data_IF_472734692021
#
_entry.id   IF_472734692021
#
_cell.length_a   1.000
_cell.length_b   1.000
_cell.length_c   1.000
_cell.angle_alpha   90.00
_cell.angle_beta   90.00
_cell.angle_gamma   90.00
#
_symmetry.space_group_name_H-M   'P 1'
#
loop_
_entity.id
_entity.type
_entity.pdbx_description
1 polymer ?
#
# COMPACT_ATOMS: atom_id res chain seq x y z
N UNK A 1 -3.47 -5.46 2.52
CA UNK A 1 -2.27 -4.97 2.86
C UNK A 1 -2.44 -3.50 1.95
N UNK A 2 -2.94 -3.59 0.61
CA UNK A 2 -2.16 -2.14 0.03
C UNK A 2 -3.30 -0.83 0.41
N UNK A 3 -4.60 -1.39 0.54
CA UNK A 3 -5.54 -0.55 0.77
C UNK A 3 -5.71 -0.10 1.94
N UNK A 4 -4.95 -0.70 2.98
CA UNK A 4 -4.58 0.10 4.44
C UNK A 4 -3.82 1.25 4.27
N UNK A 5 -2.99 1.52 3.39
CA UNK A 5 -2.03 2.61 3.37
C UNK A 5 -2.73 3.57 2.28
N UNK A 6 -3.26 3.28 1.39
CA UNK A 6 -4.59 3.96 0.79
C UNK A 6 -5.54 4.96 1.82
N UNK A 7 -6.53 3.98 2.27
CA UNK A 7 -6.92 4.41 3.39
C UNK A 7 -6.33 5.36 4.37
N UNK A 8 -5.71 5.09 4.67
CA UNK A 8 -4.52 5.71 5.86
C UNK A 8 -4.65 7.71 4.96
N UNK A 9 -3.65 7.24 4.18
CA UNK A 9 -3.33 8.76 3.21
C UNK A 9 -4.80 9.64 2.82
N UNK A 10 -6.20 8.79 2.07
CA UNK A 10 -7.47 9.60 2.40
C UNK A 10 -7.68 9.77 3.82
N UNK A 11 -7.19 9.22 4.93
CA UNK A 11 -7.84 9.66 6.25
C UNK A 11 -7.26 10.98 6.48
N UNK A 12 -5.61 11.18 6.04
CA UNK A 12 -4.84 11.93 6.54
C UNK A 12 -5.37 13.22 6.14
N UNK A 13 -5.68 13.07 4.34
CA UNK A 13 -6.00 14.03 3.61
C UNK A 13 -6.87 14.47 4.03
N UNK A 14 -7.69 13.88 4.42
CA UNK A 14 -9.27 14.69 5.11
C UNK A 14 -8.90 15.48 6.21
N UNK A 15 -8.38 14.74 6.89
CA UNK A 15 -8.59 15.53 8.17
C UNK A 15 -6.99 16.89 8.77
N UNK A 16 -6.48 17.06 7.08
CA UNK A 16 -5.54 17.95 6.59
C UNK A 16 -6.81 18.77 6.51
N UNK A 17 -7.74 18.52 5.71
CA UNK A 17 -8.39 19.12 4.94
C UNK A 17 -9.52 19.78 6.01
N UNK A 18 -9.63 19.35 7.54
CA UNK A 18 -10.41 19.95 8.49
C UNK A 18 -10.12 20.97 9.22
N UNK A 19 -10.08 22.30 8.53
CA UNK A 19 -9.69 23.43 9.02
C UNK A 19 -9.71 24.25 10.47
N UNK A 20 -10.75 22.54 11.71
CA UNK A 20 -10.56 23.29 12.95
C UNK A 20 -9.67 22.50 13.45
N UNK A 21 -9.52 21.20 13.03
CA UNK A 21 -7.72 20.57 13.53
C UNK A 21 -6.88 21.45 13.25
N UNK A 22 -6.48 21.64 11.86
CA UNK A 22 -5.67 22.12 11.56
C UNK A 22 -5.55 23.31 12.67
N UNK A 23 -6.21 24.97 12.33
CA UNK A 23 -6.54 25.57 13.08
C UNK A 23 -5.76 25.16 14.61
N UNK A 24 -6.54 24.46 15.00
CA UNK A 24 -5.92 23.85 16.71
C UNK A 24 -4.82 23.19 16.81
N UNK A 25 -3.95 23.03 15.88
CA UNK A 25 -2.35 22.47 15.67
C UNK A 25 -1.85 23.48 15.42
N UNK A 26 -2.04 24.28 14.49
CA UNK A 26 -1.11 25.34 14.30
C UNK A 26 -1.28 26.45 15.94
N UNK A 27 -2.15 26.40 16.20
CA UNK A 27 -1.98 27.17 17.91
C UNK A 27 -1.23 26.76 18.66
N UNK A 28 -0.84 25.28 18.99
CA UNK A 28 -0.03 24.31 19.75
C UNK A 28 1.05 24.28 19.49
N UNK A 29 1.42 24.19 18.05
CA UNK A 29 2.54 24.34 17.55
C UNK A 29 2.96 25.29 16.03
N UNK A 30 2.97 26.39 16.40
CA UNK A 30 3.14 27.35 15.30
C UNK A 30 4.21 26.99 14.88
N UNK A 31 4.94 26.37 14.92
CA UNK A 31 5.93 25.71 13.31
C UNK A 31 5.45 25.42 12.82
N UNK A 32 4.08 24.93 12.72
CA UNK A 32 3.73 24.41 11.46
C UNK A 32 2.72 24.97 10.27
N UNK A 33 2.84 26.31 10.98
CA UNK A 33 2.59 27.32 10.00
C UNK A 33 3.68 28.13 8.89
N UNK A 34 5.25 28.37 9.57
CA UNK A 34 6.48 27.83 9.18
C UNK A 34 6.67 27.65 7.43
N UNK A 35 6.56 26.98 6.92
CA UNK A 35 6.57 26.48 5.58
C UNK A 35 5.38 27.37 4.72
N UNK A 36 3.98 27.42 5.51
CA UNK A 36 3.01 28.39 4.69
C UNK A 36 3.29 29.79 4.51
N UNK A 37 4.17 30.05 5.87
CA UNK A 37 4.23 31.41 5.62
C UNK A 37 5.94 31.90 4.73
N UNK A 38 6.33 30.60 4.44
CA UNK A 38 8.18 30.64 3.61
C UNK A 38 6.94 30.58 2.25
N UNK A 39 5.81 30.64 1.94
CA UNK A 39 5.22 30.55 0.56
C UNK A 39 5.17 28.64 0.06
N UNK A 40 5.67 28.23 1.20
CA UNK A 40 6.15 26.50 0.85
C UNK A 40 5.08 26.22 1.21
N UNK A 41 4.28 24.60 -0.18
CA UNK A 41 3.16 24.15 0.12
C UNK A 41 2.74 23.50 1.45
N UNK A 42 1.37 23.74 2.19
CA UNK A 42 0.82 23.37 3.44
C UNK A 42 1.09 21.92 3.10
N UNK A 43 1.95 21.27 4.64
CA UNK A 43 2.33 19.71 4.93
C UNK A 43 2.05 19.12 4.02
N UNK A 44 0.66 18.57 3.81
CA UNK A 44 0.39 17.45 2.71
C UNK A 44 -0.99 17.90 2.16
N UNK A 45 -1.07 17.31 0.73
CA UNK A 45 -2.38 17.83 0.05
C UNK A 45 -3.51 17.72 0.84
N UNK A 46 -4.09 18.89 1.01
CA UNK A 46 -5.64 18.68 2.02
C UNK A 46 -6.97 18.71 1.29
N UNK A 47 -7.60 17.28 1.45
CA UNK A 47 -9.03 17.46 0.39
C UNK A 47 -10.05 18.14 1.54
N UNK A 48 -9.95 19.22 0.77
CA UNK A 48 -11.13 20.17 1.51
C UNK A 48 -12.56 19.95 0.89
N UNK A 49 -14.12 20.02 1.40
CA UNK A 49 -15.27 19.45 0.71
C UNK A 49 -15.64 20.75 0.06
N UNK A 50 -15.28 22.05 0.24
CA UNK A 50 -15.55 22.90 -0.44
C UNK A 50 -14.19 23.74 -0.51
N UNK A 51 -14.57 24.91 -1.46
CA UNK A 51 -13.44 26.15 -0.93
C UNK A 51 -14.03 26.94 0.12
N UNK A 52 -13.43 28.27 0.73
CA UNK A 52 -13.35 29.01 1.56
C UNK A 52 -14.01 30.16 1.11
N UNK A 53 -14.12 30.25 -0.44
CA UNK A 53 -14.61 31.72 -0.91
C UNK A 53 -14.02 31.65 -2.50
N UNK A 54 -15.05 32.17 -3.22
CA UNK A 54 -14.75 32.54 -4.60
C UNK A 54 -13.27 32.55 -5.20
N UNK A 55 -12.48 33.01 -4.46
CA UNK A 55 -10.93 33.63 -4.77
C UNK A 55 -10.69 31.95 -5.11
N UNK A 56 -10.70 31.34 -3.75
CA UNK A 56 -9.92 30.14 -3.21
C UNK A 56 -10.17 28.66 -4.08
N UNK A 57 -11.02 29.25 -5.54
CA UNK A 57 -11.50 28.07 -6.59
C UNK A 57 -9.97 27.35 -7.36
N UNK A 58 -8.99 28.11 -7.44
CA UNK A 58 -7.94 27.65 -8.08
C UNK A 58 -7.03 26.98 -7.13
N UNK A 59 -6.79 27.13 -5.83
CA UNK A 59 -6.09 26.92 -4.94
C UNK A 59 -6.50 25.46 -4.28
N UNK A 60 -8.23 25.17 -4.27
CA UNK A 60 -9.20 24.01 -4.00
C UNK A 60 -8.62 23.62 -5.03
N UNK A 61 -8.55 23.61 -6.48
CA UNK A 61 -8.65 22.53 -7.13
C UNK A 61 -6.95 22.28 -7.37
N UNK A 62 -5.68 23.17 -7.06
CA UNK A 62 -4.58 22.50 -6.62
C UNK A 62 -4.52 21.48 -5.64
N UNK A 63 -5.26 21.94 -4.54
CA UNK A 63 -5.25 21.00 -3.51
C UNK A 63 -5.77 19.34 -3.77
N UNK A 64 -6.98 19.70 -4.32
CA UNK A 64 -7.29 18.33 -4.58
C UNK A 64 -6.99 17.35 -6.08
N UNK A 65 -6.32 18.02 -6.89
CA UNK A 65 -5.03 17.71 -7.86
C UNK A 65 -3.69 16.77 -7.31
N UNK A 66 -3.44 17.37 -6.27
CA UNK A 66 -2.07 17.06 -5.36
C UNK A 66 -3.13 15.64 -5.02
N UNK A 67 -4.06 15.40 -4.24
CA UNK A 67 -4.18 14.44 -2.94
C UNK A 67 -5.00 13.56 -4.44
N UNK A 68 -5.55 13.22 -5.62
CA UNK A 68 -5.63 12.47 -6.80
C UNK A 68 -4.21 11.68 -7.12
N UNK A 69 -3.24 13.00 -7.02
CA UNK A 69 -2.00 12.17 -7.48
C UNK A 69 -1.36 11.34 -6.77
N UNK A 70 -1.43 11.72 -5.10
CA UNK A 70 -0.85 11.20 -3.91
C UNK A 70 -1.53 9.81 -3.77
N UNK A 71 -2.79 9.95 -4.10
CA UNK A 71 -3.08 8.53 -3.77
C UNK A 71 -3.11 7.56 -5.10
N UNK A 72 -3.02 7.95 -6.35
CA UNK A 72 -2.70 7.03 -7.44
C UNK A 72 -1.18 6.93 -7.55
N UNK A 73 -0.58 7.54 -6.68
CA UNK A 73 0.88 7.26 -6.97
C UNK A 73 1.13 5.89 -6.05
N UNK A 74 0.77 6.01 -4.96
CA UNK A 74 0.62 5.20 -3.36
C UNK A 74 -0.23 4.01 -4.42
N UNK A 75 -1.51 3.82 -5.00
CA UNK A 75 -2.08 2.57 -5.62
C UNK A 75 -1.45 2.18 -6.88
N UNK A 76 -0.69 2.63 -7.67
CA UNK A 76 0.17 2.67 -8.44
C UNK A 76 1.74 1.59 -8.25
N UNK A 77 2.17 1.90 -7.14
CA UNK A 77 3.14 1.60 -6.35
C UNK A 77 2.98 -0.15 -5.71
N UNK A 78 2.04 0.39 -5.21
CA UNK A 78 1.52 -0.80 -4.48
C UNK A 78 0.83 -2.09 -5.30
N UNK A 79 0.45 -1.89 -6.49
CA UNK A 79 0.11 -2.43 -7.61
C UNK A 79 1.22 -3.14 -8.80
N UNK A 80 2.20 -2.35 -8.04
CA UNK A 80 4.04 -3.12 -9.07
C UNK A 80 3.98 -4.46 -8.49
N UNK A 81 4.17 -5.75 -9.40
CA UNK A 81 4.83 -6.91 -9.09
C UNK A 81 5.31 -6.84 -8.36
N UNK A 82 5.11 -7.84 -7.32
CA UNK A 82 5.57 -8.65 -6.25
C UNK A 82 6.40 -9.78 -6.60
N UNK A 83 8.24 -9.24 -6.08
CA UNK A 83 8.82 -10.76 -5.96
C UNK A 83 8.32 -11.36 -4.72
N UNK A 84 7.80 -12.38 -5.05
CA UNK A 84 6.88 -13.33 -3.81
C UNK A 84 8.15 -13.66 -2.93
N UNK A 85 8.48 -13.09 -1.65
CA UNK A 85 9.09 -13.62 -0.52
C UNK A 85 8.11 -13.26 0.63
N UNK A 86 7.97 -14.34 2.02
CA UNK A 86 7.13 -13.98 2.88
C UNK A 86 6.74 -13.02 3.61
N UNK A 87 5.27 -12.72 4.06
CA UNK A 87 4.50 -11.43 4.14
C UNK A 87 5.30 -11.32 5.81
N UNK A 88 6.60 -10.47 6.15
CA UNK A 88 6.29 -9.75 7.34
C UNK A 88 6.31 -8.44 7.60
N UNK A 89 5.83 -8.37 8.81
CA UNK A 89 5.45 -7.18 9.20
C UNK A 89 6.38 -6.07 9.38
N UNK A 90 7.63 -6.16 9.45
CA UNK A 90 8.61 -4.87 9.16
C UNK A 90 8.80 -5.02 7.48
N UNK A 91 8.32 -5.78 6.48
CA UNK A 91 8.57 -5.49 4.87
C UNK A 91 7.00 -4.23 5.36
N UNK A 92 6.04 -4.86 5.56
CA UNK A 92 4.80 -3.96 5.25
C UNK A 92 4.87 -2.35 5.95
N UNK A 93 5.75 -2.11 7.18
CA UNK A 93 6.30 -0.87 7.58
C UNK A 93 7.03 -0.40 6.89
N UNK A 94 7.86 -1.19 6.27
CA UNK A 94 9.03 0.03 5.40
C UNK A 94 8.38 0.46 4.18
N UNK A 95 7.41 -0.65 3.32
CA UNK A 95 6.54 -0.19 2.51
C UNK A 95 5.92 0.41 2.66
N UNK A 96 4.89 0.83 3.73
CA UNK A 96 4.32 1.58 4.46
C UNK A 96 4.90 3.50 4.28
N UNK A 97 5.94 3.11 4.80
CA UNK A 97 6.82 4.66 5.14
C UNK A 97 7.17 5.04 3.76
N UNK A 98 7.93 3.89 2.99
CA UNK A 98 8.25 4.47 1.38
C UNK A 98 7.14 4.83 0.84
N UNK A 99 6.29 4.11 0.35
CA UNK A 99 5.02 4.68 -0.30
C UNK A 99 4.11 6.37 0.13
N UNK A 100 3.65 6.17 1.12
CA UNK A 100 3.54 7.80 1.81
C UNK A 100 4.50 8.81 1.33
N UNK A 101 5.72 8.10 1.88
CA UNK A 101 6.81 9.72 1.90
C UNK A 101 7.26 9.59 -0.01
N UNK A 102 6.88 8.71 -0.82
CA UNK A 102 6.85 9.05 -2.75
C UNK A 102 5.88 9.46 -2.35
N UNK A 103 4.22 8.72 -2.50
CA UNK A 103 2.84 9.53 -2.69
C UNK A 103 2.67 10.91 -2.20
N UNK A 104 2.88 11.50 -1.03
CA UNK A 104 3.43 13.13 -0.32
C UNK A 104 3.86 13.64 -0.91
N UNK A 105 5.38 13.22 -1.65
CA UNK A 105 6.18 14.38 -2.44
C UNK A 105 5.43 14.85 -3.47
N UNK A 106 4.88 13.81 -4.03
CA UNK A 106 4.37 13.50 -5.99
C UNK A 106 3.59 14.60 -5.50
N UNK A 107 2.53 14.29 -4.63
CA UNK A 107 0.75 15.53 -4.47
C UNK A 107 1.77 16.41 -4.16
N UNK A 108 2.66 16.62 -3.33
CA UNK A 108 3.37 18.43 -3.16
C UNK A 108 3.68 18.97 -4.41
N UNK A 109 4.28 17.98 -5.37
CA UNK A 109 5.06 18.47 -6.58
C UNK A 109 3.56 19.19 -7.34
N UNK A 110 2.86 18.55 -7.51
CA UNK A 110 1.59 18.88 -8.44
C UNK A 110 1.10 19.91 -8.09
N UNK A 111 0.46 20.23 -6.69
CA UNK A 111 0.21 21.21 -6.01
C UNK A 111 0.96 22.41 -6.27
N UNK A 112 2.90 22.51 -6.03
CA UNK A 112 3.18 23.37 -6.19
C UNK A 112 3.81 24.08 -7.33
N UNK A 113 3.94 23.33 -8.71
CA UNK A 113 3.08 23.38 -10.18
C UNK A 113 2.33 24.00 -10.15
N UNK A 114 0.37 23.45 -10.03
CA UNK A 114 -0.73 24.64 -10.27
C UNK A 114 -0.68 25.67 -9.20
N UNK A 115 0.06 26.33 -7.81
CA UNK A 115 0.44 27.49 -7.60
C UNK A 115 1.63 28.33 -8.24
N UNK A 116 2.29 27.56 -9.08
CA UNK A 116 3.43 28.37 -9.57
C UNK A 116 3.07 29.21 -10.66
N UNK A 117 1.67 28.80 -11.62
CA UNK A 117 1.12 29.67 -12.61
C UNK A 117 -0.06 30.70 -12.05
N UNK A 118 -0.08 30.95 -11.11
CA UNK A 118 -0.69 32.28 -10.42
C UNK A 118 0.29 33.22 -9.29
N UNK A 119 0.90 32.60 -9.21
CA UNK A 119 2.31 33.59 -8.40
C UNK A 119 3.22 33.94 -9.04
N UNK A 120 3.22 33.79 -10.34
CA UNK A 120 3.87 34.53 -11.31
C UNK A 120 6.11 34.72 -10.63
N UNK A 121 6.32 33.65 -10.18
CA UNK A 121 7.41 33.30 -9.28
C UNK A 121 8.78 33.92 -10.66
N UNK A 122 9.73 34.22 -10.84
CA UNK A 122 11.05 33.94 -10.67
C UNK A 122 11.73 32.80 -10.89
N UNK A 123 12.62 32.13 -12.51
CA UNK A 123 12.48 31.43 -11.89
C UNK A 123 13.74 30.61 -10.86
N UNK A 124 14.79 31.83 -10.37
CA UNK A 124 15.32 30.95 -9.25
C UNK A 124 14.47 30.86 -7.69
N UNK A 125 14.05 31.75 -7.57
CA UNK A 125 13.00 31.32 -6.31
C UNK A 125 11.92 30.00 -6.98
N UNK A 126 11.52 29.99 -7.75
CA UNK A 126 10.66 29.26 -8.35
C UNK A 126 11.56 27.50 -7.74
N UNK A 127 12.44 27.56 -8.40
CA UNK A 127 13.50 26.58 -8.14
C UNK A 127 14.04 26.37 -7.03
N UNK A 128 13.89 27.39 -6.21
CA UNK A 128 14.40 27.05 -4.90
C UNK A 128 13.29 27.02 -3.73
N UNK A 129 12.08 27.40 -3.89
CA UNK A 129 10.64 26.58 -3.48
C UNK A 129 10.30 25.31 -4.36
N UNK A 130 10.34 24.86 -5.28
CA UNK A 130 9.98 23.31 -5.71
C UNK A 130 11.34 22.63 -4.90
N UNK A 131 12.95 22.80 -4.69
CA UNK A 131 13.32 22.09 -3.95
C UNK A 131 12.95 21.94 -2.48
N UNK A 132 12.61 23.29 -1.55
CA UNK A 132 12.35 23.02 0.07
C UNK A 132 11.23 22.52 -0.06
N UNK A 133 10.28 22.73 -1.21
CA UNK A 133 8.74 21.35 -1.12
C UNK A 133 9.43 20.12 -0.85
N UNK A 134 9.97 19.42 -1.80
CA UNK A 134 10.42 18.45 -1.90
C UNK A 134 10.98 17.61 -0.27
N UNK A 135 12.03 18.48 -0.22
CA UNK A 135 13.34 18.02 0.94
C UNK A 135 11.83 18.09 2.27
N UNK A 136 10.60 19.41 2.27
CA UNK A 136 10.44 19.26 3.83
C UNK A 136 9.09 18.29 3.41
N UNK A 137 8.51 18.32 2.24
CA UNK A 137 7.62 17.13 1.80
C UNK A 137 8.03 15.51 2.24
N UNK A 138 9.25 15.60 1.89
CA UNK A 138 10.03 13.71 1.96
C UNK A 138 10.30 13.85 3.62
N UNK A 139 10.73 14.60 4.36
CA UNK A 139 10.99 14.45 5.64
C UNK A 139 9.73 14.51 6.15
N UNK A 140 8.48 15.76 6.11
CA UNK A 140 7.23 15.03 6.93
C UNK A 140 6.62 13.73 6.42
N UNK A 141 6.54 13.54 4.97
CA UNK A 141 6.30 11.91 4.32
C UNK A 141 7.19 10.79 5.00
N UNK A 142 8.16 10.84 5.73
CA UNK A 142 8.70 9.99 6.51
C UNK A 142 8.33 9.98 7.42
N UNK A 143 7.97 10.90 8.34
CA UNK A 143 7.32 10.87 9.37
C UNK A 143 5.71 10.39 9.57
N UNK A 144 5.11 10.99 8.78
CA UNK A 144 3.54 10.66 8.36
C UNK A 144 3.49 9.12 8.52
N UNK A 145 4.61 8.87 7.13
CA UNK A 145 5.08 7.13 6.79
C UNK A 145 4.73 6.23 8.35
N UNK A 146 5.43 6.88 9.30
CA UNK A 146 6.43 6.01 10.26
C UNK A 146 4.57 5.38 11.03
N UNK A 147 4.18 6.31 10.55
CA UNK A 147 1.85 6.14 11.20
C UNK A 147 1.50 5.31 10.91
N UNK A 148 1.81 5.19 9.27
CA UNK A 148 0.72 4.81 7.97
C UNK A 148 2.12 3.10 7.95
N UNK A 149 2.85 2.95 7.88
CA UNK A 149 3.77 1.54 8.23
C UNK A 149 3.41 0.87 9.51
N UNK A 150 3.41 1.74 10.43
CA UNK A 150 2.74 1.22 11.45
C UNK A 150 1.67 0.20 11.73
N UNK A 151 0.48 1.15 10.93
CA UNK A 151 -1.15 0.63 10.73
C UNK A 151 -0.85 -0.41 9.54
N UNK A 152 0.24 -0.72 8.80
CA UNK A 152 -0.03 -1.46 8.05
C UNK A 152 1.05 -2.42 8.12
N UNK A 153 1.92 -2.65 9.27
CA UNK A 153 2.53 -3.74 10.32
C UNK A 153 1.14 -4.03 10.87
N UNK A 154 0.22 -3.70 11.74
CA UNK A 154 -0.45 -4.07 12.57
C UNK A 154 -1.55 -5.15 11.88
N UNK A 155 -2.22 -4.55 10.63
CA UNK A 155 -3.17 -5.07 9.71
C UNK A 155 -2.59 -6.31 9.15
N UNK A 156 -0.89 -6.25 9.06
CA UNK A 156 -0.30 -7.68 8.43
C UNK A 156 -0.26 -8.62 9.65
N UNK A 157 -0.16 -8.72 10.96
CA UNK A 157 0.11 -9.07 12.07
C UNK A 157 -1.19 -9.77 12.08
N UNK A 158 -2.50 -9.28 11.97
CA UNK A 158 -3.93 -9.68 12.56
C UNK A 158 -4.52 -10.31 11.12
N UNK A 159 -3.89 -10.05 9.74
CA UNK A 159 -4.26 -10.98 8.68
C UNK A 159 -3.77 -12.47 8.74
N UNK A 160 -2.53 -12.63 9.50
CA UNK A 160 -1.99 -13.79 9.96
C UNK A 160 -2.49 -14.46 10.93
N UNK A 161 -2.60 -14.28 12.02
CA UNK A 161 -3.69 -15.26 12.98
C UNK A 161 -5.30 -15.50 12.51
N UNK A 162 -5.84 -14.75 11.99
CA UNK A 162 -6.76 -15.32 10.87
C UNK A 162 -6.77 -16.21 10.14
N UNK A 163 -5.78 -16.62 9.58
CA UNK A 163 -5.16 -17.85 8.87
C UNK A 163 -4.96 -19.02 9.37
N UNK A 164 -4.20 -18.93 10.10
CA UNK A 164 -3.81 -20.20 11.14
C UNK A 164 -5.03 -20.47 11.92
N UNK A 165 -5.73 -19.70 12.58
CA UNK A 165 -6.97 -19.94 13.01
C UNK A 165 -8.07 -20.84 12.30
N UNK A 166 -8.23 -20.50 11.06
CA UNK A 166 -8.95 -20.78 10.26
C UNK A 166 -8.47 -22.19 9.29
N UNK A 167 -7.19 -22.34 9.48
CA UNK A 167 -6.35 -24.35 9.17
C UNK A 167 -6.80 -25.07 10.74
N UNK A 168 -6.53 -24.80 11.58
CA UNK A 168 -6.90 -25.46 12.90
C UNK A 168 -8.23 -25.79 12.83
N UNK A 169 -9.36 -25.34 12.15
CA UNK A 169 -10.79 -25.22 12.24
C UNK A 169 -11.16 -26.52 11.17
N UNK A 170 -9.96 -26.34 9.59
CA UNK A 170 -10.66 -27.69 8.86
C UNK A 170 -9.40 -28.68 9.05
N UNK A 171 -8.90 -28.57 9.80
CA UNK A 171 -8.70 -29.67 10.50
C UNK A 171 -8.98 -30.70 11.68
N UNK A 172 -10.12 -30.23 12.00
CA UNK A 172 -10.66 -30.20 12.77
C UNK A 172 -11.60 -31.26 12.67
N UNK A 173 -12.05 -31.45 11.72
CA UNK A 173 -13.36 -31.81 10.92
C UNK A 173 -13.30 -33.18 9.84
N UNK A 174 -11.86 -33.63 10.03
CA UNK A 174 -11.57 -34.84 9.22
C UNK A 174 -12.10 -35.74 10.39
N UNK A 175 -13.18 -36.56 9.80
CA UNK A 175 -13.94 -37.74 10.20
C UNK A 175 -12.62 -38.89 10.88
N UNK A 176 -12.26 -38.88 12.16
CA UNK A 176 -11.83 -40.11 12.88
C UNK A 176 -12.77 -41.57 13.06
N UNK A 177 -12.90 -42.32 12.02
CA UNK A 177 -13.57 -43.41 11.87
C UNK A 177 -13.37 -44.40 10.42
N UNK A 178 -12.02 -44.98 10.43
CA UNK A 178 -12.41 -45.90 9.81
C UNK A 178 -10.86 -47.07 10.22
N UNK A 179 -11.53 -48.05 11.06
CA UNK A 179 -10.82 -49.03 11.70
C UNK A 179 -10.15 -49.87 10.85
N UNK A 180 -9.13 -50.25 11.00
CA UNK A 180 -8.68 -51.58 10.47
C UNK A 180 -9.02 -53.22 11.28
N UNK A 181 -9.44 -54.27 10.34
CA UNK A 181 -9.27 -55.22 10.73
C UNK A 181 -8.66 -55.96 9.29
N UNK A 182 -7.99 -56.50 10.00
CA UNK A 182 -6.98 -57.87 8.94
C UNK A 182 -7.51 -59.48 9.51
N UNK A 183 -7.14 -60.27 8.85
CA UNK A 183 -6.95 -60.89 7.82
C UNK A 183 -7.33 -62.59 7.96
N UNK A 184 -8.10 -63.37 6.57
CA UNK A 184 -7.72 -65.00 6.17
C UNK A 184 -7.67 -65.08 4.97
N UNK A 185 -6.69 -66.40 4.83
CA UNK A 185 -6.32 -66.51 3.48
C UNK A 185 -7.07 -67.30 3.03
N UNK A 186 -7.93 -68.07 1.70
CA UNK A 186 -8.34 -69.22 0.70
C UNK A 186 -7.86 -68.86 -0.21
N UNK A 187 -6.92 -69.97 -0.73
CA UNK A 187 -6.74 -69.72 -2.69
C UNK A 187 -7.40 -71.10 -2.72
N UNK A 188 -8.16 -71.55 -3.97
CA UNK A 188 -6.86 -72.46 -4.57
C UNK A 188 -7.71 -71.72 -6.24
N UNK A 189 -6.90 -72.05 -7.30
CA UNK A 189 -5.93 -72.44 -8.60
C UNK A 189 -7.45 -72.53 -9.74
N UNK A 190 -7.32 -72.11 -10.96
CA UNK A 190 -7.68 -72.60 -12.46
C UNK A 190 -7.19 -71.82 -13.21
N UNK A 191 -5.83 -71.62 -13.75
CA UNK A 191 -5.38 -72.85 -14.88
C UNK A 191 -6.73 -71.56 -16.03
N UNK A 192 -5.28 -71.88 -17.12
CA UNK A 192 -4.93 -71.50 -18.81
C UNK A 192 -5.48 -70.16 -19.31
N UNK A 193 -5.08 -69.38 -19.50
CA UNK A 193 -3.62 -70.18 -21.18
C UNK A 193 -3.66 -68.56 -21.67
N UNK A 194 -2.58 -68.92 -22.29
CA UNK A 194 -1.65 -67.89 -23.60
C UNK A 194 -1.30 -68.62 -24.34
N UNK A 195 -1.69 -68.41 -25.20
CA UNK A 195 -0.67 -66.99 -26.47
C UNK A 195 -0.96 -66.45 -27.97
N UNK A 196 -1.10 -65.26 -27.77
CA UNK A 196 -0.05 -64.53 -29.53
C UNK A 196 0.03 -63.53 -29.11
N UNK A 197 1.01 -62.82 -29.92
CA UNK A 197 1.74 -62.95 -31.12
C UNK A 197 3.18 -62.05 -30.48
N UNK A 198 3.70 -62.96 -31.29
CA UNK A 198 5.18 -62.43 -31.47
C UNK A 198 5.59 -60.94 -32.54
N UNK A 199 6.78 -60.08 -32.18
CA UNK A 199 7.49 -59.39 -32.86
C UNK A 199 8.24 -58.79 -32.24
N UNK A 200 9.60 -59.41 -32.03
CA UNK A 200 10.89 -59.13 -32.45
C UNK A 200 11.52 -57.53 -32.56
N UNK A 201 12.50 -57.16 -31.67
CA UNK A 201 13.26 -56.34 -31.53
C UNK A 201 14.02 -55.36 -33.03
N UNK A 202 14.87 -54.76 -32.67
CA UNK A 202 15.52 -54.07 -32.07
C UNK A 202 16.12 -52.20 -32.06
N UNK A 203 17.08 -52.21 -30.95
CA UNK A 203 17.69 -50.87 -30.61
C UNK A 203 18.12 -50.56 -31.77
N UNK A 204 18.86 -49.14 -31.16
CA UNK A 204 19.91 -48.10 -31.59
C UNK A 204 19.27 -46.52 -31.55
N UNK A 205 20.03 -45.82 -30.91
CA UNK A 205 21.36 -45.38 -30.09
C UNK A 205 22.22 -44.21 -31.13
N UNK A 206 22.31 -43.33 -30.48
CA UNK A 206 22.64 -41.54 -31.15
C UNK A 206 21.45 -41.17 -31.05
#
# INVERSE_FOLDING_TARGET
>A
MGWAIVVSLLVLAILAGFWPIIGVLIAWVPLLAVPAAAGLPNLIPALRILPLGETTWVFWAADAAGVIVMLLTAWAMLMAPKRQAAPSPARAFGRGVWVTTVAIVAGNIVRAIFTSFVVHADLGTYLGHLVANVVVSALLGAILGLVVGAVAALVAIGGRGRADASSETSAETAPVGADAQEPAADAPTTVAEAPSTIAEAPAQGA
#
